data_IF_780124298855
#
_entry.id   IF_780124298855
#
_cell.length_a   1.000
_cell.length_b   1.000
_cell.length_c   1.000
_cell.angle_alpha   90.00
_cell.angle_beta   90.00
_cell.angle_gamma   90.00
#
_symmetry.space_group_name_H-M   'P 1'
#
loop_
_entity.id
_entity.type
_entity.pdbx_description
1 polymer ?
#
# COMPACT_ATOMS: atom_id res chain seq x y z
N UNK A 1 -2.62 -13.42 4.00
CA UNK A 1 -1.25 -12.38 4.77
C UNK A 1 -1.44 -11.18 3.84
N UNK A 2 -0.69 -10.32 4.68
CA UNK A 2 -0.72 -8.80 3.74
C UNK A 2 1.16 -9.33 2.75
N UNK A 3 1.27 -8.75 2.32
CA UNK A 3 2.62 -8.73 1.11
C UNK A 3 3.31 -7.52 1.89
N UNK A 4 2.65 -6.70 2.30
CA UNK A 4 4.04 -5.96 2.93
C UNK A 4 2.99 -4.99 4.50
N UNK A 5 3.72 -4.55 5.52
CA UNK A 5 3.05 -3.90 6.79
C UNK A 5 3.89 -2.64 7.05
N UNK A 6 3.05 -1.67 7.47
CA UNK A 6 3.80 -0.39 7.88
C UNK A 6 3.33 -0.12 9.43
N UNK A 7 3.86 -0.61 10.44
CA UNK A 7 3.70 -0.41 11.80
C UNK A 7 3.65 1.36 11.99
N UNK A 8 2.94 1.83 12.75
CA UNK A 8 2.98 3.14 12.95
C UNK A 8 2.51 3.31 14.75
N UNK A 9 2.84 4.36 14.72
CA UNK A 9 2.69 5.17 16.24
C UNK A 9 1.83 6.57 16.09
N UNK A 10 0.64 6.64 16.65
CA UNK A 10 0.03 7.61 16.33
C UNK A 10 0.31 8.86 16.84
N UNK A 11 0.85 9.61 16.35
CA UNK A 11 1.15 11.25 16.90
C UNK A 11 0.29 12.71 16.55
N UNK A 12 -0.40 12.37 15.81
CA UNK A 12 -1.86 13.49 15.84
C UNK A 12 -3.23 12.50 15.35
N UNK A 13 -4.48 13.52 15.32
CA UNK A 13 -5.68 13.10 15.17
C UNK A 13 -6.64 14.49 15.22
N UNK A 14 -7.00 14.19 13.82
CA UNK A 14 -8.11 15.06 13.33
C UNK A 14 -9.25 14.99 12.93
N UNK A 15 -10.29 14.97 13.68
CA UNK A 15 -11.99 14.85 13.36
C UNK A 15 -12.47 15.95 12.35
N UNK A 16 -13.24 15.14 11.54
CA UNK A 16 -14.08 16.24 10.72
C UNK A 16 -15.48 15.03 10.18
N UNK A 17 -16.31 15.41 10.91
CA UNK A 17 -17.94 14.92 10.59
C UNK A 17 -17.55 13.21 10.83
N UNK A 18 -17.97 12.76 9.80
CA UNK A 18 -17.82 10.82 9.67
C UNK A 18 -16.45 10.08 10.05
N UNK A 19 -15.23 11.51 9.84
CA UNK A 19 -14.29 11.25 9.61
C UNK A 19 -13.07 11.14 10.38
N UNK A 20 -12.07 10.60 11.10
CA UNK A 20 -11.10 10.84 11.86
C UNK A 20 -9.68 10.66 11.07
N UNK A 21 -9.00 11.38 10.57
CA UNK A 21 -7.71 11.79 10.11
C UNK A 21 -6.57 10.94 10.79
N UNK A 22 -6.08 10.22 10.83
CA UNK A 22 -4.89 9.50 11.91
C UNK A 22 -3.48 9.99 11.44
N UNK A 23 -2.28 10.74 12.25
CA UNK A 23 -1.27 10.72 11.79
C UNK A 23 -0.30 9.84 12.38
N UNK A 24 0.55 9.33 11.48
CA UNK A 24 1.33 7.72 12.01
C UNK A 24 2.44 8.28 11.94
N UNK A 25 3.71 7.86 13.19
CA UNK A 25 5.00 8.07 12.57
C UNK A 25 5.32 6.69 12.48
N UNK A 26 6.05 6.30 11.39
CA UNK A 26 6.88 5.18 11.10
C UNK A 26 7.76 4.42 12.01
N UNK A 27 7.49 3.24 12.69
CA UNK A 27 8.27 2.99 13.58
C UNK A 27 8.65 1.49 13.08
N UNK A 28 8.21 0.70 12.00
CA UNK A 28 8.54 -0.64 11.43
C UNK A 28 7.81 -0.80 9.71
N UNK A 29 8.93 -1.65 8.88
CA UNK A 29 8.52 -1.74 7.80
C UNK A 29 8.89 -3.21 7.65
N UNK A 30 7.65 -4.23 6.95
CA UNK A 30 8.26 -5.27 6.70
C UNK A 30 7.48 -5.55 5.36
N UNK A 31 8.00 -6.02 4.07
CA UNK A 31 7.58 -6.38 3.09
C UNK A 31 8.05 -8.04 2.51
N UNK A 32 7.45 -8.97 2.45
CA UNK A 32 7.71 -10.01 1.64
C UNK A 32 8.75 -9.89 0.64
N UNK A 33 10.43 -10.57 0.64
CA UNK A 33 11.24 -10.68 0.01
C UNK A 33 10.74 -11.27 -1.48
N UNK A 34 9.86 -12.06 -1.71
CA UNK A 34 9.34 -12.58 -3.14
C UNK A 34 9.01 -11.50 -4.10
N UNK A 35 7.84 -10.49 -3.25
CA UNK A 35 7.39 -9.21 -3.95
C UNK A 35 8.02 -7.98 -3.85
N UNK A 36 9.22 -7.52 -3.10
CA UNK A 36 10.10 -6.07 -2.77
C UNK A 36 11.16 -6.85 -2.82
N UNK A 37 12.21 -5.74 -3.34
CA UNK A 37 13.27 -5.29 -3.06
C UNK A 37 13.69 -4.11 -2.99
N UNK A 38 14.60 -3.75 -1.92
CA UNK A 38 15.44 -2.75 -1.52
C UNK A 38 15.95 -1.80 -2.57
N UNK A 39 16.33 -2.14 -3.73
CA UNK A 39 16.72 -1.84 -4.93
C UNK A 39 15.90 -1.83 -5.97
N UNK A 40 14.65 -2.40 -6.32
CA UNK A 40 13.86 -2.88 -7.66
C UNK A 40 12.33 -2.16 -7.01
N UNK A 41 12.26 -2.07 -5.44
CA UNK A 41 10.47 -2.00 -5.21
C UNK A 41 9.84 -3.27 -5.44
N UNK A 42 8.63 -2.56 -5.40
CA UNK A 42 7.53 -4.15 -5.72
C UNK A 42 7.49 -4.79 -7.10
N UNK A 43 7.41 -5.85 -7.46
CA UNK A 43 7.53 -6.76 -8.32
C UNK A 43 6.09 -6.80 -8.69
N UNK A 44 5.75 -6.13 -9.50
CA UNK A 44 4.32 -6.37 -10.25
C UNK A 44 4.01 -7.33 -11.19
N UNK A 45 5.28 -8.07 -11.71
CA UNK A 45 4.80 -9.57 -12.21
C UNK A 45 4.45 -10.75 -11.88
N UNK A 46 4.95 -10.32 -10.37
CA UNK A 46 4.61 -11.87 -9.11
C UNK A 46 3.67 -11.49 -8.33
N UNK A 47 2.94 -9.81 -7.81
CA UNK A 47 2.10 -9.47 -7.35
C UNK A 47 1.57 -8.33 -7.73
N UNK A 48 0.37 -8.06 -7.47
CA UNK A 48 -0.72 -6.48 -7.45
C UNK A 48 -0.90 -6.19 -6.22
N UNK A 49 -0.57 -4.61 -6.33
CA UNK A 49 -1.67 -3.65 -5.62
C UNK A 49 -2.78 -3.26 -6.03
N UNK A 50 -3.90 -3.51 -5.48
CA UNK A 50 -5.51 -3.18 -5.81
C UNK A 50 -4.92 -1.61 -5.55
N UNK A 51 -5.31 -0.76 -6.84
CA UNK A 51 -5.80 0.31 -6.61
C UNK A 51 -7.51 0.81 -6.78
N UNK A 52 -8.19 1.45 -5.54
CA UNK A 52 -9.47 1.97 -5.56
C UNK A 52 -9.70 2.99 -6.63
N UNK A 53 -10.63 2.82 -7.33
CA UNK A 53 -11.26 3.76 -8.13
C UNK A 53 -12.40 4.54 -7.34
N UNK A 54 -12.94 3.83 -7.44
CA UNK A 54 -15.18 4.29 -7.22
C UNK A 54 -15.80 3.17 -7.20
N UNK A 55 -16.81 3.27 -6.05
CA UNK A 55 -17.60 2.00 -5.62
C UNK A 55 -16.82 0.71 -5.92
N UNK A 56 -17.51 -0.27 -6.32
CA UNK A 56 -17.30 -1.21 -6.34
C UNK A 56 -15.87 -1.82 -7.26
N UNK A 57 -15.77 -1.21 -7.99
CA UNK A 57 -14.16 -1.22 -8.94
C UNK A 57 -12.98 -0.80 -8.52
N UNK A 58 -12.02 -2.50 -8.59
CA UNK A 58 -10.85 -1.91 -8.77
C UNK A 58 -9.65 -2.20 -9.74
N UNK A 59 -8.52 -1.46 -9.44
CA UNK A 59 -7.49 -1.55 -10.72
C UNK A 59 -6.45 -2.39 -10.43
N UNK A 60 -5.58 -2.63 -11.47
CA UNK A 60 -4.33 -3.25 -11.05
C UNK A 60 -3.07 -2.24 -11.44
N UNK A 61 -2.25 -2.55 -10.98
CA UNK A 61 -0.88 -1.49 -11.42
C UNK A 61 -0.43 -2.04 -12.45
N UNK A 62 -0.72 -0.93 -13.40
CA UNK A 62 -0.38 -0.96 -15.02
C UNK A 62 0.69 -2.35 -15.95
N UNK A 63 -0.15 -2.43 -16.81
CA UNK A 63 0.19 -3.86 -17.30
C UNK A 63 1.12 -2.91 -18.86
N UNK A 64 2.27 -2.67 -19.36
CA UNK A 64 2.61 -2.56 -20.36
C UNK A 64 3.31 -3.49 -21.24
N UNK A 65 2.25 -3.74 -21.92
CA UNK A 65 2.34 -5.31 -22.92
C UNK A 65 3.04 -4.71 -24.45
N UNK A 66 4.41 -4.95 -24.75
CA UNK A 66 4.80 -4.80 -26.40
C UNK A 66 4.69 -5.88 -26.93
N UNK A 67 4.34 -6.49 -28.18
CA UNK A 67 3.91 -7.62 -28.64
C UNK A 67 5.87 -8.33 -28.88
#
# INVERSE_FOLDING_TARGET
MAMGVVECKVVEEYSSEDTTLFIGDVVHVMAKSEYFSAKSGWNFKKMNIPLHNWGRGFYTVGRFYMP
#
